data_IF_290477254676
#
_entry.id   IF_290477254676
#
_cell.length_a   1.000
_cell.length_b   1.000
_cell.length_c   1.000
_cell.angle_alpha   90.00
_cell.angle_beta   90.00
_cell.angle_gamma   90.00
#
_symmetry.space_group_name_H-M   'P 1'
#
loop_
_entity.id
_entity.type
_entity.pdbx_description
1 polymer ?
#
# COMPACT_ATOMS: atom_id res chain seq x y z
N UNK A 1 -5.16 -17.25 -5.90
CA UNK A 1 -4.37 -16.42 -7.12
C UNK A 1 -5.50 -15.90 -7.62
N UNK A 2 -6.83 -16.06 -7.78
CA UNK A 2 -7.79 -15.76 -8.84
C UNK A 2 -8.10 -14.39 -8.40
N UNK A 3 -8.44 -14.22 -6.81
CA UNK A 3 -8.95 -12.92 -6.61
C UNK A 3 -7.57 -11.98 -6.51
N UNK A 4 -6.29 -12.44 -6.33
CA UNK A 4 -4.82 -11.54 -6.82
C UNK A 4 -5.43 -10.79 -8.01
N UNK A 5 -5.77 -11.05 -8.98
CA UNK A 5 -6.19 -11.01 -10.79
C UNK A 5 -7.13 -10.23 -10.55
N UNK A 6 -8.91 -10.66 -10.12
CA UNK A 6 -9.87 -9.91 -9.99
C UNK A 6 -9.54 -8.22 -9.73
N UNK A 7 -8.88 -8.55 -8.59
CA UNK A 7 -8.38 -6.76 -7.84
C UNK A 7 -7.59 -6.68 -9.02
N UNK A 8 -6.54 -6.38 -9.46
CA UNK A 8 -5.56 -6.24 -10.10
C UNK A 8 -6.45 -5.80 -11.82
N UNK A 9 -7.19 -6.46 -12.21
CA UNK A 9 -8.30 -6.02 -13.39
C UNK A 9 -9.21 -5.03 -12.80
N UNK A 10 -9.42 -5.00 -11.36
CA UNK A 10 -10.58 -3.60 -10.83
C UNK A 10 -9.82 -2.69 -11.15
N UNK A 11 -8.83 -2.63 -10.12
CA UNK A 11 -7.69 -1.13 -10.56
C UNK A 11 -7.31 -1.11 -11.70
N UNK A 12 -7.15 -1.55 -12.73
CA UNK A 12 -6.83 -1.16 -14.00
C UNK A 12 -8.13 -0.68 -14.77
N UNK A 13 -8.90 -1.35 -14.43
CA UNK A 13 -10.48 -0.47 -15.01
C UNK A 13 -10.76 0.67 -14.26
N UNK A 14 -11.11 1.03 -13.07
CA UNK A 14 -11.35 1.78 -12.54
C UNK A 14 -10.68 2.82 -12.90
N UNK A 15 -9.10 2.97 -12.95
CA UNK A 15 -8.04 3.51 -13.60
C UNK A 15 -8.25 4.57 -14.75
N UNK A 16 -8.53 3.17 -15.68
CA UNK A 16 -9.25 3.76 -17.31
C UNK A 16 -10.60 5.10 -17.55
N UNK A 17 -11.22 4.40 -16.11
CA UNK A 17 -12.83 5.34 -16.28
C UNK A 17 -11.98 6.49 -15.32
N UNK A 18 -11.26 6.68 -14.50
CA UNK A 18 -10.88 7.84 -13.93
C UNK A 18 -9.64 8.64 -14.86
N UNK A 19 -9.15 8.04 -15.78
CA UNK A 19 -8.51 9.01 -17.10
C UNK A 19 -9.49 9.33 -17.48
N UNK A 20 -10.85 8.77 -17.93
CA UNK A 20 -12.02 9.82 -18.78
C UNK A 20 -11.86 11.14 -18.50
N UNK A 21 -12.06 11.09 -16.96
CA UNK A 21 -12.16 12.64 -16.40
C UNK A 21 -10.73 13.43 -16.30
N UNK A 22 -9.53 12.91 -16.69
CA UNK A 22 -8.27 13.62 -16.95
C UNK A 22 -8.32 14.54 -17.62
N UNK A 23 -8.10 16.00 -17.07
CA UNK A 23 -7.68 17.38 -18.46
C UNK A 23 -9.22 17.82 -18.33
N UNK A 24 -10.33 17.03 -17.91
CA UNK A 24 -11.61 18.05 -17.35
C UNK A 24 -11.41 18.90 -16.60
N UNK A 25 -10.55 18.36 -15.22
CA UNK A 25 -10.69 19.10 -14.27
C UNK A 25 -9.56 20.12 -14.40
N UNK A 26 -9.96 20.88 -14.23
CA UNK A 26 -9.08 22.19 -13.39
C UNK A 26 -8.37 21.76 -12.45
N UNK A 27 -6.80 22.63 -12.55
CA UNK A 27 -5.86 22.54 -11.73
C UNK A 27 -6.17 22.40 -10.43
N UNK A 28 -6.87 23.76 -9.92
CA UNK A 28 -7.54 24.18 -8.92
C UNK A 28 -8.33 23.11 -7.99
N UNK A 29 -9.14 22.25 -8.95
CA UNK A 29 -9.98 21.17 -8.62
C UNK A 29 -9.00 20.13 -8.21
N UNK A 30 -8.41 19.32 -9.20
CA UNK A 30 -7.57 18.40 -9.00
C UNK A 30 -6.42 18.77 -7.90
N UNK A 31 -6.13 19.98 -7.41
CA UNK A 31 -5.75 20.00 -5.91
C UNK A 31 -6.57 20.36 -4.80
N UNK A 32 -7.29 20.38 -4.71
CA UNK A 32 -8.38 20.37 -3.65
C UNK A 32 -8.81 18.96 -3.40
N UNK A 33 -9.03 17.98 -4.59
CA UNK A 33 -9.42 16.51 -4.45
C UNK A 33 -8.51 15.79 -3.89
N UNK A 34 -7.17 16.05 -4.49
CA UNK A 34 -5.94 15.87 -4.06
C UNK A 34 -5.80 16.02 -1.66
N UNK A 35 -5.90 17.08 -1.83
CA UNK A 35 -6.09 17.15 0.10
C UNK A 35 -6.98 17.14 0.22
N UNK A 36 -8.40 16.52 -0.10
CA UNK A 36 -9.20 15.71 0.24
C UNK A 36 -9.24 13.97 0.54
N UNK A 37 -8.51 14.04 -0.61
CA UNK A 37 -8.30 12.10 -0.51
C UNK A 37 -7.10 12.09 0.37
N UNK A 38 -6.03 13.14 0.46
CA UNK A 38 -5.29 12.33 1.76
C UNK A 38 -5.44 12.51 2.94
N UNK A 39 -6.81 13.34 3.40
CA UNK A 39 -7.81 13.21 4.49
C UNK A 39 -8.38 11.95 4.89
N UNK A 40 -9.03 11.70 3.86
CA UNK A 40 -10.03 10.04 3.71
C UNK A 40 -8.49 8.91 4.22
N UNK A 41 -7.34 9.20 2.73
CA UNK A 41 -6.36 8.56 3.27
C UNK A 41 -5.55 8.14 4.75
N UNK A 42 -5.62 9.46 5.28
CA UNK A 42 -5.31 9.30 6.79
C UNK A 42 -5.75 8.89 7.51
N UNK A 43 -7.86 8.71 7.60
CA UNK A 43 -8.60 8.26 8.48
C UNK A 43 -8.25 7.00 8.35
N UNK A 44 -8.09 6.57 6.81
CA UNK A 44 -7.84 4.99 6.65
C UNK A 44 -6.60 4.02 7.74
N UNK A 45 -5.51 5.45 8.09
CA UNK A 45 -4.09 4.64 8.37
C UNK A 45 -4.59 5.14 9.65
N UNK A 46 -4.98 6.26 10.27
CA UNK A 46 -5.62 6.21 11.91
C UNK A 46 -6.16 4.85 11.77
N UNK A 47 -7.18 4.40 11.52
CA UNK A 47 -8.14 3.85 11.70
C UNK A 47 -7.13 2.04 12.08
N UNK A 48 -6.58 1.72 10.90
CA UNK A 48 -5.76 0.76 11.07
C UNK A 48 -4.65 1.04 12.26
N UNK A 49 -3.66 2.13 12.62
CA UNK A 49 -2.89 1.54 13.76
C UNK A 49 -3.41 1.71 14.80
N UNK A 50 -4.59 2.14 15.08
CA UNK A 50 -5.13 2.52 16.14
C UNK A 50 -5.27 0.62 16.95
N UNK A 51 -5.43 0.11 15.81
CA UNK A 51 -6.08 -1.72 16.18
C UNK A 51 -4.55 -2.15 16.84
N UNK A 52 -3.64 -1.62 16.76
CA UNK A 52 -2.34 -2.20 17.68
C UNK A 52 -2.81 -2.85 18.70
N UNK A 53 -2.44 -3.85 19.43
CA UNK A 53 -2.01 -4.77 20.44
C UNK A 53 -1.33 -4.10 21.34
N UNK A 54 -0.07 -4.23 20.92
CA UNK A 54 1.35 -4.25 21.26
C UNK A 54 2.33 -3.14 20.74
N UNK A 55 1.73 -1.67 21.12
CA UNK A 55 2.69 -0.02 20.64
C UNK A 55 3.68 -0.31 20.30
N UNK A 56 5.06 -1.42 21.74
CA UNK A 56 5.90 -1.34 21.48
C UNK A 56 6.51 -1.94 19.80
N UNK A 57 5.74 -3.04 20.22
CA UNK A 57 6.65 -3.99 18.99
C UNK A 57 6.11 -3.09 17.34
N UNK A 58 5.12 -2.47 17.56
CA UNK A 58 4.82 -1.20 16.07
C UNK A 58 5.72 -0.05 16.41
N UNK A 59 6.80 0.17 17.39
CA UNK A 59 7.84 1.34 17.73
C UNK A 59 9.33 0.70 17.12
N UNK A 60 9.07 -0.63 17.43
CA UNK A 60 10.61 -1.35 17.48
C UNK A 60 10.59 -1.52 15.65
N UNK A 61 9.58 -2.14 15.45
CA UNK A 61 9.39 -2.64 13.83
C UNK A 61 9.16 -0.88 13.08
N UNK A 62 9.16 -0.42 13.23
CA UNK A 62 9.21 1.17 12.45
C UNK A 62 10.75 1.15 12.59
N UNK A 63 11.69 1.71 14.16
CA UNK A 63 12.70 1.52 14.33
C UNK A 63 13.87 1.05 12.82
N UNK A 64 13.54 -0.05 13.57
CA UNK A 64 14.27 -1.08 12.44
C UNK A 64 14.01 -1.66 10.85
N UNK A 65 12.55 -0.94 10.87
CA UNK A 65 12.23 -1.38 9.15
C UNK A 65 12.69 -0.20 7.89
N UNK A 66 12.78 1.20 8.94
CA UNK A 66 13.13 2.64 8.30
C UNK A 66 14.81 1.95 8.01
N UNK A 67 15.71 1.72 9.36
CA UNK A 67 17.24 1.28 9.02
C UNK A 67 17.56 0.69 7.71
N UNK A 68 16.44 -0.75 7.94
CA UNK A 68 16.83 -1.64 6.59
C UNK A 68 16.50 -1.24 5.17
N UNK A 69 15.37 0.08 5.55
CA UNK A 69 14.66 0.56 3.90
C UNK A 69 15.87 1.44 3.53
N UNK A 70 16.39 2.10 4.62
CA UNK A 70 17.13 3.43 4.18
C UNK A 70 18.47 2.59 3.97
N UNK A 71 19.02 1.85 4.09
CA UNK A 71 20.15 0.98 4.31
C UNK A 71 20.09 0.18 2.27
N UNK A 72 18.81 0.04 2.63
CA UNK A 72 18.63 -0.54 1.06
C UNK A 72 17.97 0.16 -0.16
N UNK A 73 18.13 1.74 0.29
CA UNK A 73 17.29 2.40 -0.69
C UNK A 73 16.22 1.88 -0.99
N UNK A 74 15.23 1.35 -1.09
CA UNK A 74 13.97 0.79 -0.99
C UNK A 74 13.28 1.90 -2.03
N UNK A 75 12.57 3.19 -1.76
CA UNK A 75 12.25 4.39 -2.33
C UNK A 75 12.99 4.43 -3.62
N UNK A 76 14.33 4.69 -3.42
CA UNK A 76 15.02 5.30 -4.85
C UNK A 76 14.90 3.94 -5.52
N UNK A 77 15.18 2.67 -5.65
CA UNK A 77 14.32 1.57 -6.46
C UNK A 77 12.86 1.36 -7.22
N UNK A 78 12.14 1.81 -6.24
CA UNK A 78 10.93 1.92 -6.13
C UNK A 78 10.87 3.34 -7.19
N UNK A 79 11.26 3.96 -7.41
CA UNK A 79 11.26 5.13 -8.20
C UNK A 79 11.60 5.00 -9.33
N UNK A 80 12.73 4.49 -9.52
CA UNK A 80 13.50 3.96 -10.70
C UNK A 80 12.90 2.98 -11.51
N UNK A 81 12.17 1.81 -10.73
CA UNK A 81 11.02 1.36 -11.28
C UNK A 81 9.97 1.67 -12.26
N UNK A 82 9.09 2.87 -11.05
CA UNK A 82 8.26 4.32 -11.89
C UNK A 82 8.50 4.80 -13.24
N UNK A 83 9.91 5.29 -12.54
CA UNK A 83 10.42 5.71 -14.06
C UNK A 83 11.06 4.80 -15.59
N UNK A 84 11.16 3.43 -15.19
CA UNK A 84 11.59 2.63 -16.01
C UNK A 84 10.34 2.63 -16.87
N UNK A 85 9.13 1.80 -16.10
CA UNK A 85 7.68 1.80 -16.31
C UNK A 85 7.14 2.85 -17.64
N UNK A 86 7.62 3.96 -17.06
CA UNK A 86 7.45 5.60 -17.73
C UNK A 86 8.04 5.55 -18.98
N UNK A 87 9.49 4.81 -18.77
CA UNK A 87 10.16 5.51 -20.22
C UNK A 87 9.83 3.84 -21.21
N UNK A 88 9.53 2.82 -20.77
CA UNK A 88 9.34 1.89 -21.77
C UNK A 88 8.15 2.06 -22.37
N UNK A 89 7.06 2.29 -21.22
CA UNK A 89 5.73 2.00 -21.67
C UNK A 89 5.27 3.50 -22.48
N UNK A 90 5.38 4.49 -22.13
CA UNK A 90 5.00 5.81 -22.44
C UNK A 90 5.72 6.46 -23.64
N UNK A 91 6.72 5.57 -24.10
CA UNK A 91 7.53 6.53 -25.60
C UNK A 91 7.62 7.63 -25.45
N UNK A 92 8.06 8.57 -24.20
CA UNK A 92 8.50 10.11 -24.50
C UNK A 92 7.05 10.80 -24.06
N UNK A 93 6.01 10.13 -24.22
CA UNK A 93 4.52 11.21 -23.87
C UNK A 93 5.08 11.56 -22.85
N UNK A 94 5.01 12.82 -21.98
CA UNK A 94 4.96 13.70 -20.96
C UNK A 94 3.05 12.70 -20.23
N UNK A 95 3.96 12.46 -18.98
CA UNK A 95 3.23 12.07 -18.07
C UNK A 95 3.43 12.54 -16.29
N UNK A 96 3.29 13.76 -16.78
CA UNK A 96 3.34 14.77 -15.56
C UNK A 96 3.47 14.44 -14.42
N UNK A 97 2.90 13.16 -13.54
CA UNK A 97 2.45 12.67 -12.18
C UNK A 97 2.64 11.39 -12.42
N UNK A 98 2.96 10.09 -13.63
CA UNK A 98 3.41 9.45 -13.43
C UNK A 98 3.88 8.09 -12.44
N UNK A 99 4.65 8.49 -11.83
CA UNK A 99 6.08 8.16 -11.01
C UNK A 99 5.17 8.11 -9.60
N UNK A 100 4.68 9.34 -9.32
CA UNK A 100 3.90 9.56 -7.82
C UNK A 100 2.68 8.85 -8.11
N UNK A 101 1.63 8.87 -9.35
CA UNK A 101 0.74 8.04 -9.39
C UNK A 101 0.76 6.67 -8.87
N UNK A 102 2.08 6.06 -9.22
CA UNK A 102 2.28 4.71 -9.85
C UNK A 102 2.66 4.16 -7.85
N UNK A 103 3.67 4.92 -7.63
CA UNK A 103 3.90 4.66 -5.60
C UNK A 103 2.69 5.03 -4.85
N UNK A 104 1.95 6.29 -5.22
CA UNK A 104 1.19 6.23 -4.43
C UNK A 104 -0.05 5.26 -4.31
N UNK A 105 -0.27 4.86 -5.50
CA UNK A 105 -1.73 3.82 -5.67
C UNK A 105 -1.21 2.47 -5.25
N UNK A 106 0.22 2.27 -5.50
CA UNK A 106 0.73 0.98 -5.24
C UNK A 106 0.89 0.58 -3.74
N UNK A 107 1.14 1.60 -2.69
CA UNK A 107 1.75 1.42 -1.62
C UNK A 107 -0.10 1.48 -1.00
N UNK A 108 -0.82 2.29 -1.50
CA UNK A 108 -2.37 2.56 -0.96
C UNK A 108 -3.17 0.96 -0.93
N UNK A 109 -2.74 0.51 -1.95
CA UNK A 109 -3.49 -0.80 -2.81
C UNK A 109 -2.88 -2.28 -1.86
N UNK A 110 -1.63 -2.07 -1.89
CA UNK A 110 -0.75 -3.16 -1.29
C UNK A 110 -0.75 -3.05 0.50
N UNK A 111 -0.77 -1.89 1.07
CA UNK A 111 -0.64 -1.73 2.40
C UNK A 111 -1.88 -1.91 3.13
N UNK A 112 -2.48 -2.51 4.27
CA UNK A 112 -3.11 -2.52 5.00
C UNK A 112 -3.91 -3.89 5.26
N UNK A 113 -4.91 -3.79 6.35
CA UNK A 113 -5.03 -5.42 6.77
C UNK A 113 -5.49 -6.57 5.48
N UNK A 114 -6.90 -5.81 5.12
CA UNK A 114 -7.51 -6.44 4.38
C UNK A 114 -6.59 -7.22 2.77
N UNK A 115 -5.21 -6.09 2.74
CA UNK A 115 -4.88 -6.70 1.35
C UNK A 115 -4.05 -7.95 2.26
N UNK A 116 -3.50 -8.34 3.07
CA UNK A 116 -2.84 -9.34 4.38
C UNK A 116 -4.03 -10.29 4.56
N UNK A 117 -5.05 -9.92 5.33
CA UNK A 117 -5.68 -10.82 5.92
C UNK A 117 -6.44 -11.95 4.42
N UNK A 118 -6.96 -10.82 3.09
CA UNK A 118 -7.84 -11.35 2.47
C UNK A 118 -6.87 -12.32 1.21
N UNK A 119 -5.44 -11.84 1.19
CA UNK A 119 -4.55 -13.32 0.76
C UNK A 119 -4.44 -14.45 1.59
N UNK A 120 -4.06 -14.43 3.07
CA UNK A 120 -4.34 -15.04 3.87
C UNK A 120 -5.52 -16.25 3.42
N UNK A 121 -6.91 -15.12 3.83
CA UNK A 121 -8.26 -16.53 3.42
C UNK A 121 -8.17 -17.05 1.71
N UNK A 122 -7.82 -16.38 0.89
CA UNK A 122 -8.05 -16.58 -0.54
C UNK A 122 -7.05 -17.86 -0.35
N UNK A 123 -6.11 -17.91 0.29
CA UNK A 123 -4.59 -18.92 0.48
C UNK A 123 -4.86 -20.11 1.10
N UNK A 124 -5.28 -20.32 1.94
CA UNK A 124 -5.29 -20.89 3.60
C UNK A 124 -6.93 -21.71 3.37
N UNK A 125 -8.05 -20.70 3.12
CA UNK A 125 -9.49 -21.07 3.40
C UNK A 125 -10.62 -20.96 2.09
N UNK A 126 -9.64 -20.77 1.23
CA UNK A 126 -10.05 -20.63 -0.30
C UNK A 126 -11.49 -19.79 -0.42
N UNK A 127 -11.16 -18.70 0.97
CA UNK A 127 -12.49 -17.60 0.94
C UNK A 127 -12.22 -16.14 0.15
N UNK A 128 -12.42 -15.64 -0.46
CA UNK A 128 -12.21 -14.46 -1.58
C UNK A 128 -12.99 -13.41 -1.27
N UNK A 129 -14.08 -13.95 0.02
CA UNK A 129 -14.84 -12.55 0.75
C UNK A 129 -14.38 -11.09 0.57
N UNK A 130 -13.19 -11.37 1.87
CA UNK A 130 -12.35 -9.69 2.01
C UNK A 130 -11.85 -9.36 1.03
N UNK A 131 -11.06 -9.66 -0.13
CA UNK A 131 -10.14 -9.85 -1.29
C UNK A 131 -11.42 -8.94 -2.29
N UNK A 132 -12.55 -9.95 -2.27
CA UNK A 132 -12.96 -9.30 -3.27
C UNK A 132 -13.69 -7.98 -3.03
N UNK A 133 -14.19 -7.74 -1.71
CA UNK A 133 -14.74 -6.18 -0.78
C UNK A 133 -13.63 -5.65 -1.09
N UNK A 134 -12.36 -5.54 -0.53
CA UNK A 134 -11.20 -4.58 -1.01
C UNK A 134 -11.03 -4.33 -2.47
N UNK A 135 -11.52 -5.08 -3.79
CA UNK A 135 -11.20 -5.03 -4.87
C UNK A 135 -12.14 -3.69 -5.46
N UNK A 136 -13.34 -3.90 -5.08
CA UNK A 136 -14.15 -3.20 -5.00
C UNK A 136 -13.54 -1.53 -4.73
N UNK A 137 -13.07 -1.60 -3.26
CA UNK A 137 -12.96 0.09 -3.20
C UNK A 137 -11.76 0.63 -3.44
N UNK A 138 -10.57 -0.39 -3.86
CA UNK A 138 -9.78 -0.54 -4.67
C UNK A 138 -10.17 0.05 -5.76
N UNK A 139 -10.84 -0.39 -6.98
CA UNK A 139 -11.51 0.51 -7.75
C UNK A 139 -12.09 1.61 -7.96
N UNK A 140 -13.03 1.96 -6.82
CA UNK A 140 -13.71 3.67 -6.23
C UNK A 140 -12.22 4.35 -6.24
N UNK A 141 -11.66 4.09 -4.91
CA UNK A 141 -9.83 4.84 -4.91
C UNK A 141 -9.51 5.16 -6.39
N UNK A 142 -9.33 3.67 -7.25
CA UNK A 142 -8.42 4.08 -8.63
C UNK A 142 -9.06 4.87 -9.50
N UNK A 143 -10.16 4.77 -9.67
CA UNK A 143 -10.99 6.21 -10.42
C UNK A 143 -10.63 7.60 -9.97
N UNK A 144 -10.46 7.49 -8.67
CA UNK A 144 -10.56 9.09 -8.35
C UNK A 144 -8.85 9.58 -8.07
N UNK A 145 -7.86 8.67 -7.82
CA UNK A 145 -6.59 8.62 -8.21
C UNK A 145 -5.89 8.56 -9.73
N UNK A 146 -6.60 8.06 -10.41
CA UNK A 146 -6.44 8.33 -11.76
C UNK A 146 -7.21 9.30 -12.34
N UNK A 147 -8.43 9.86 -11.99
CA UNK A 147 -8.58 11.54 -12.60
C UNK A 147 -7.68 12.58 -12.16
N UNK A 148 -6.99 12.46 -10.87
CA UNK A 148 -5.77 13.18 -10.57
C UNK A 148 -4.12 13.11 -10.83
N UNK A 149 -3.75 11.89 -10.76
CA UNK A 149 -2.54 11.53 -10.54
C UNK A 149 -2.51 10.93 -12.51
N UNK A 150 -3.24 10.14 -13.44
CA UNK A 150 -3.12 9.66 -14.29
C UNK A 150 -2.70 8.22 -14.50
N UNK A 151 -2.35 8.19 -15.32
CA UNK A 151 -1.84 6.42 -15.72
C UNK A 151 -1.33 5.62 -14.75
N UNK A 152 -0.49 6.80 -14.25
CA UNK A 152 0.49 5.54 -13.31
C UNK A 152 -0.07 4.95 -12.61
N UNK A 153 -1.59 5.35 -11.85
CA UNK A 153 -2.29 4.63 -11.25
C UNK A 153 -2.68 3.70 -11.92
N UNK A 154 -3.10 3.43 -13.21
CA UNK A 154 -3.30 1.78 -13.59
C UNK A 154 -2.46 0.97 -13.83
N UNK A 155 -0.87 1.71 -13.00
CA UNK A 155 -0.04 0.68 -13.55
C UNK A 155 0.61 0.16 -12.20
N UNK A 156 -0.39 0.69 -10.87
CA UNK A 156 -0.42 -0.12 -9.70
C UNK A 156 -1.03 -1.38 -9.26
N UNK A 157 -2.18 -1.76 -10.35
CA UNK A 157 -2.42 -3.04 -10.46
C UNK A 157 -1.88 -4.06 -10.78
N UNK A 158 -0.79 -3.97 -11.32
CA UNK A 158 1.13 -4.63 -11.61
C UNK A 158 1.12 -5.51 -10.47
N UNK A 159 1.28 -3.81 -9.29
CA UNK A 159 1.82 -4.31 -8.06
C UNK A 159 1.13 -5.02 -7.06
N UNK A 160 -0.33 -4.50 -7.55
CA UNK A 160 -1.43 -5.44 -6.36
C UNK A 160 -1.13 -6.92 -6.73
N UNK A 161 -1.29 -7.15 -8.30
CA UNK A 161 -0.53 -8.68 -8.74
C UNK A 161 0.01 -9.22 -7.71
N UNK A 162 1.21 -8.65 -7.94
CA UNK A 162 2.27 -9.28 -7.62
C UNK A 162 2.54 -9.82 -6.36
N UNK A 163 2.40 -8.21 -5.32
CA UNK A 163 1.99 -8.49 -4.20
C UNK A 163 0.90 -9.30 -3.49
N UNK A 164 -0.08 -9.08 -3.93
CA UNK A 164 -1.16 -10.07 -3.05
C UNK A 164 -1.04 -11.60 -3.67
N UNK A 165 -0.72 -11.87 -5.17
CA UNK A 165 0.25 -13.28 -5.84
C UNK A 165 1.12 -13.97 -4.39
N UNK A 166 2.20 -13.05 -4.59
CA UNK A 166 2.64 -13.27 -3.90
C UNK A 166 2.51 -13.62 -2.20
N UNK A 167 2.04 -13.22 -1.87
CA UNK A 167 1.15 -13.70 -0.37
C UNK A 167 0.11 -14.51 -0.50
N UNK A 168 -0.61 -14.51 -1.27
CA UNK A 168 -1.59 -16.02 -1.10
C UNK A 168 -0.53 -17.07 -1.62
N UNK A 169 0.20 -17.22 -2.41
CA UNK A 169 1.11 -18.15 -2.34
C UNK A 169 2.08 -18.45 -1.44
N UNK A 170 2.53 -17.82 -0.71
CA UNK A 170 3.70 -17.79 0.59
C UNK A 170 2.47 -18.58 1.45
N UNK A 171 0.87 -17.66 1.75
CA UNK A 171 0.13 -18.21 3.01
C UNK A 171 -0.25 -19.87 2.53
N UNK A 172 -0.27 -20.07 1.14
CA UNK A 172 -0.72 -21.41 0.95
C UNK A 172 0.92 -22.42 1.21
N UNK A 173 1.96 -22.19 0.99
CA UNK A 173 3.05 -22.64 1.38
C UNK A 173 3.13 -22.82 3.07
N UNK A 174 2.69 -21.86 3.52
CA UNK A 174 3.07 -21.73 5.01
C UNK A 174 2.21 -21.85 6.28
N UNK A 175 0.94 -22.26 5.63
CA UNK A 175 -0.30 -22.63 6.15
C UNK A 175 -0.56 -21.47 7.34
N UNK A 176 -1.29 -22.00 7.91
CA UNK A 176 -1.77 -20.96 9.37
C UNK A 176 -0.48 -20.95 10.85
N UNK A 177 0.44 -20.71 9.86
CA UNK A 177 2.02 -20.10 10.69
C UNK A 177 1.98 -19.23 11.44
N UNK A 178 1.17 -18.64 10.85
CA UNK A 178 1.29 -17.19 10.88
C UNK A 178 -0.04 -16.72 12.22
N UNK A 179 0.52 -16.29 13.59
CA UNK A 179 -0.84 -15.95 14.27
C UNK A 179 -1.60 -14.87 14.12
N UNK A 180 -3.33 -14.78 14.45
CA UNK A 180 -3.44 -13.38 14.11
C UNK A 180 -3.18 -12.67 14.64
N UNK A 181 -2.64 -12.39 16.01
CA UNK A 181 -2.14 -10.97 16.92
C UNK A 181 -0.67 -10.53 16.15
N UNK A 182 -0.13 -10.88 14.93
CA UNK A 182 1.55 -11.31 14.05
C UNK A 182 0.45 -10.04 13.23
N UNK A 183 -0.55 -10.37 12.35
CA UNK A 183 -1.16 -9.96 11.38
C UNK A 183 -1.68 -8.90 11.72
N UNK A 184 -2.24 -8.34 13.10
CA UNK A 184 -2.82 -7.22 13.77
C UNK A 184 -1.52 -6.19 13.92
N UNK A 185 -0.55 -6.55 14.31
CA UNK A 185 0.71 -5.43 14.51
C UNK A 185 1.29 -5.47 13.12
N UNK A 186 1.74 -6.25 11.99
CA UNK A 186 1.56 -6.15 10.53
C UNK A 186 0.51 -4.75 10.15
N UNK A 187 -0.26 -4.94 10.20
CA UNK A 187 -1.29 -3.71 9.71
C UNK A 187 -1.15 -2.95 10.29
N UNK A 188 -1.22 -2.57 11.85
CA UNK A 188 -1.10 -1.33 12.28
C UNK A 188 0.13 -0.75 11.78
N UNK A 189 1.37 -1.30 11.73
CA UNK A 189 2.90 -0.63 11.15
C UNK A 189 2.29 -0.45 10.17
N UNK A 190 1.67 -1.29 8.79
CA UNK A 190 1.66 -0.65 7.23
C UNK A 190 0.45 0.22 7.77
N UNK A 191 -0.38 0.54 8.38
CA UNK A 191 -1.41 1.84 8.64
C UNK A 191 -0.70 3.31 9.07
N UNK A 192 0.53 2.98 9.54
CA UNK A 192 1.53 4.16 10.03
C UNK A 192 2.17 4.61 8.48
N UNK A 193 1.98 3.38 7.48
CA UNK A 193 2.86 3.99 6.44
C UNK A 193 1.63 4.83 5.71
N UNK A 194 0.66 4.56 5.15
CA UNK A 194 -0.57 5.25 5.13
C UNK A 194 -0.81 6.40 5.78
N UNK A 195 -0.54 6.42 6.78
CA UNK A 195 -0.49 8.33 7.56
C UNK A 195 0.65 9.09 6.83
N UNK A 196 1.66 8.75 6.94
CA UNK A 196 2.95 8.72 6.60
C UNK A 196 2.77 9.26 4.80
N UNK A 197 2.22 8.42 4.03
CA UNK A 197 1.41 8.48 2.73
C UNK A 197 0.69 9.91 2.78
N UNK A 198 -0.46 9.79 3.59
CA UNK A 198 -1.60 11.18 3.58
C UNK A 198 -0.97 12.09 3.87
N UNK A 199 -0.39 12.53 4.84
CA UNK A 199 0.85 13.51 4.68
C UNK A 199 1.55 14.21 3.57
N UNK A 200 1.94 13.42 3.11
CA UNK A 200 2.51 13.66 1.42
C UNK A 200 1.67 14.19 -0.07
N UNK A 201 0.61 13.37 0.50
CA UNK A 201 -1.02 13.74 -0.52
C UNK A 201 -0.92 15.61 -0.01
N UNK A 202 -1.45 15.43 0.87
CA UNK A 202 -1.74 16.75 1.90
C UNK A 202 -1.17 18.24 1.79
N UNK A 203 0.58 17.68 1.68
CA UNK A 203 1.60 18.88 1.23
C UNK A 203 2.27 19.54 2.31
N UNK A 204 1.49 18.79 3.34
CA UNK A 204 2.25 19.54 4.51
C UNK A 204 3.93 19.22 5.04
N UNK A 205 4.30 18.39 4.39
CA UNK A 205 5.87 18.01 3.92
C UNK A 205 6.96 18.90 3.31
N UNK A 206 5.57 19.75 2.92
CA UNK A 206 6.71 21.14 1.76
C UNK A 206 7.67 20.28 0.79
N UNK A 207 8.76 20.28 0.43
CA UNK A 207 10.05 20.21 -0.45
C UNK A 207 10.67 18.50 0.36
N UNK A 208 10.37 18.22 1.46
CA UNK A 208 10.74 16.92 2.00
C UNK A 208 9.76 15.87 2.34
N UNK A 209 9.48 15.45 0.90
CA UNK A 209 8.67 14.19 1.11
C UNK A 209 9.19 13.43 2.50
N UNK A 210 8.07 12.17 3.03
CA UNK A 210 8.14 11.40 3.91
C UNK A 210 8.75 10.21 2.79
N UNK A 211 9.86 9.39 2.88
CA UNK A 211 10.44 8.47 2.15
C UNK A 211 9.36 7.21 2.93
N UNK A 212 8.12 6.73 2.15
CA UNK A 212 7.00 5.65 2.45
C UNK A 212 7.97 4.41 2.26
N UNK A 213 8.37 4.05 1.33
CA UNK A 213 8.96 3.29 0.91
C UNK A 213 9.83 2.78 1.39
N UNK A 214 10.91 3.37 2.09
CA UNK A 214 11.65 2.97 2.69
C UNK A 214 11.03 2.51 4.24
N UNK A 215 10.00 2.48 4.34
CA UNK A 215 9.03 2.34 5.66
C UNK A 215 8.79 0.61 5.50
N UNK A 216 8.92 0.30 4.32
CA UNK A 216 8.28 -0.88 3.78
C UNK A 216 8.90 -2.10 4.37
N UNK A 217 9.77 -1.98 5.14
CA UNK A 217 10.72 -3.77 5.35
C UNK A 217 9.67 -3.65 7.21
N UNK A 218 9.45 -2.51 7.64
CA UNK A 218 8.90 -2.57 8.76
C UNK A 218 7.07 -3.38 9.08
N UNK A 219 6.65 -3.34 7.87
CA UNK A 219 5.10 -4.10 8.11
C UNK A 219 5.51 -5.77 7.95
N UNK A 220 7.14 -6.30 7.54
CA UNK A 220 7.13 -7.57 8.10
C UNK A 220 7.96 -8.31 9.31
N UNK A 221 8.37 -6.62 10.43
CA UNK A 221 9.43 -7.01 10.89
C UNK A 221 8.29 -7.69 12.69
N UNK A 222 7.21 -7.43 12.70
CA UNK A 222 6.24 -8.14 14.01
C UNK A 222 6.26 -9.93 13.62
N UNK A 223 6.55 -10.00 12.30
CA UNK A 223 6.46 -11.79 12.37
C UNK A 223 7.47 -11.71 13.43
N UNK A 224 8.65 -11.71 13.30
CA UNK A 224 10.27 -11.57 13.91
C UNK A 224 9.73 -11.24 15.60
N UNK A 225 9.28 -10.04 15.96
CA UNK A 225 9.17 -8.95 17.36
C UNK A 225 8.32 -9.24 18.16
N UNK A 226 6.58 -10.16 17.57
CA UNK A 226 5.75 -10.51 18.53
C UNK A 226 6.69 -11.55 19.55
N UNK A 227 6.95 -12.84 18.74
CA UNK A 227 7.54 -13.77 19.13
C UNK A 227 8.44 -13.62 20.26
N UNK A 228 9.33 -12.66 20.43
CA UNK A 228 10.17 -12.28 20.36
C UNK A 228 9.77 -11.32 22.38
N UNK A 229 9.01 -10.66 21.99
CA UNK A 229 8.50 -9.86 23.31
C UNK A 229 7.66 -10.52 23.78
N UNK A 230 6.71 -11.71 22.89
CA UNK A 230 6.17 -12.71 24.32
C UNK A 230 7.12 -13.82 24.79
N UNK A 231 8.28 -14.36 24.33
CA UNK A 231 9.48 -15.18 24.62
C UNK A 231 9.84 -13.94 25.92
N UNK A 232 10.03 -12.32 25.98
CA UNK A 232 10.80 -11.55 27.46
C UNK A 232 10.26 -11.62 28.06
N UNK A 233 8.04 -11.61 27.87
CA UNK A 233 7.51 -11.27 29.01
C UNK A 233 7.18 -13.11 29.94
N UNK A 234 7.62 -14.07 29.06
CA UNK A 234 7.97 -15.23 30.00
C UNK A 234 9.11 -15.18 31.30
N UNK A 235 9.60 -14.26 30.49
CA UNK A 235 11.36 -14.27 31.42
C UNK A 235 11.02 -13.39 32.96
N UNK A 236 10.40 -12.46 32.65
CA UNK A 236 10.10 -11.25 33.92
C UNK A 236 8.85 -11.24 34.50
#
# INVERSE_FOLDING_TARGET
MIAAVINAVLVIAGSIVGMIFKGKIKERYSNAIMVGLGLCVMMIGISGAIETENVLCVIISMVIGIILGELLRIEDRLDSLGEVLKTRLMKGRESGRFTEGFMTASLMFCVGSMAIVGSMEAGIQHNYSTILSKSVIDCVTAVTFAATMGIGVAFSGLAVLVYQGLLTLIFILVGNIIPPAMITEMSATGSLLIIGLSLNMIGVTGEKRIRVGNMLPAIFLPILIVPLLEWLGKIF
#
